data_IF_437211009069
#
_entry.id   IF_437211009069
#
_cell.length_a   1.000
_cell.length_b   1.000
_cell.length_c   1.000
_cell.angle_alpha   90.00
_cell.angle_beta   90.00
_cell.angle_gamma   90.00
#
_symmetry.space_group_name_H-M   'P 1'
#
loop_
_entity.id
_entity.type
_entity.pdbx_description
1 polymer ?
#
# COMPACT_ATOMS: atom_id res chain seq x y z
N UNK A 1 -3.90 -10.12 33.50
CA UNK A 1 -4.07 -9.89 32.19
C UNK A 1 -5.34 -9.17 31.37
N UNK A 2 -4.86 -8.41 30.33
CA UNK A 2 -5.38 -7.55 29.62
C UNK A 2 -5.56 -7.49 28.30
N UNK A 3 -6.67 -7.73 27.35
CA UNK A 3 -6.20 -7.83 26.08
C UNK A 3 -6.47 -6.46 25.50
N UNK A 4 -5.67 -5.80 24.85
CA UNK A 4 -5.49 -4.40 24.42
C UNK A 4 -5.02 -3.86 22.95
N UNK A 5 -5.25 -2.77 22.56
CA UNK A 5 -4.31 -2.39 21.18
C UNK A 5 -3.23 -1.49 22.70
N UNK A 6 -1.89 -1.70 22.20
CA UNK A 6 -0.61 -1.42 22.14
C UNK A 6 -0.76 0.13 21.61
N UNK A 7 0.81 0.45 22.39
CA UNK A 7 1.37 1.99 21.82
C UNK A 7 1.61 2.41 20.31
N UNK A 8 2.06 0.81 19.76
CA UNK A 8 2.23 0.37 18.25
C UNK A 8 0.93 0.08 17.50
N UNK A 9 0.07 -0.14 18.64
CA UNK A 9 -1.68 -0.31 17.98
C UNK A 9 -1.63 -1.86 16.96
N UNK A 10 -0.90 -2.70 17.97
CA UNK A 10 -1.20 -4.34 17.84
C UNK A 10 -1.49 -4.76 19.00
N UNK A 11 -2.77 -5.64 18.57
CA UNK A 11 -3.71 -6.67 19.63
C UNK A 11 -2.57 -7.38 20.54
N UNK A 12 -2.30 -6.90 21.79
CA UNK A 12 -1.21 -7.59 22.72
C UNK A 12 -2.24 -7.86 23.66
N UNK A 13 -1.61 -9.08 24.66
CA UNK A 13 -1.74 -9.23 26.05
C UNK A 13 -1.31 -8.11 27.32
N UNK A 14 -1.53 -7.55 28.03
CA UNK A 14 -1.15 -6.66 29.32
C UNK A 14 -0.83 -7.33 29.93
N UNK A 15 0.33 -7.96 30.45
CA UNK A 15 0.57 -8.47 32.29
C UNK A 15 1.67 -7.76 32.94
N UNK A 16 1.34 -7.43 33.47
CA UNK A 16 1.63 -6.49 35.02
C UNK A 16 3.00 -7.68 35.46
N UNK A 17 2.88 -8.61 35.05
CA UNK A 17 3.94 -9.64 36.11
C UNK A 17 5.05 -9.66 34.67
N UNK A 18 4.93 -9.52 34.01
CA UNK A 18 5.82 -9.88 33.17
C UNK A 18 6.99 -8.83 32.34
N UNK A 19 7.70 -9.02 32.87
CA UNK A 19 9.14 -8.45 33.15
C UNK A 19 9.38 -7.98 31.62
N UNK A 20 9.33 -6.30 31.54
CA UNK A 20 10.17 -5.82 30.49
C UNK A 20 11.50 -5.22 30.62
N UNK A 21 12.56 -6.21 30.38
CA UNK A 21 13.61 -6.46 30.36
C UNK A 21 14.18 -6.08 29.01
N UNK A 22 13.61 -6.23 27.64
CA UNK A 22 14.25 -6.31 26.54
C UNK A 22 13.41 -5.22 25.76
N UNK A 23 13.90 -4.68 24.99
CA UNK A 23 13.22 -3.70 23.17
C UNK A 23 13.42 -5.01 22.58
N UNK A 24 12.63 -5.41 21.55
CA UNK A 24 12.60 -5.62 20.44
C UNK A 24 12.05 -4.73 18.97
N UNK A 25 13.11 -5.00 18.17
CA UNK A 25 12.42 -3.96 16.68
C UNK A 25 11.98 -5.37 15.65
N UNK A 26 10.84 -5.10 15.06
CA UNK A 26 10.47 -5.88 14.11
C UNK A 26 9.89 -4.91 13.35
N UNK A 27 9.73 -5.32 11.58
CA UNK A 27 9.08 -4.82 10.51
C UNK A 27 7.65 -6.07 10.34
N UNK A 28 6.57 -5.15 9.56
CA UNK A 28 5.80 -5.45 9.71
C UNK A 28 4.81 -4.91 8.69
N UNK A 29 4.89 -5.46 7.33
CA UNK A 29 5.02 -5.02 5.78
C UNK A 29 5.58 -3.63 5.42
N UNK A 30 6.40 -3.60 6.30
CA UNK A 30 7.45 -2.54 6.02
C UNK A 30 7.21 -1.39 7.14
N UNK A 31 6.34 -1.20 7.88
CA UNK A 31 5.82 -0.41 9.51
C UNK A 31 7.17 -1.13 10.41
N UNK A 32 7.55 -0.53 10.81
CA UNK A 32 8.74 -0.65 11.82
C UNK A 32 8.05 -0.69 13.41
N UNK A 33 8.16 -1.49 13.79
CA UNK A 33 7.82 -1.28 15.39
C UNK A 33 8.72 -1.60 16.41
N UNK A 34 9.07 -0.86 17.74
CA UNK A 34 9.92 -1.01 18.87
C UNK A 34 8.78 -1.60 19.99
N UNK A 35 8.86 -2.56 20.36
CA UNK A 35 8.25 -2.58 22.28
C UNK A 35 9.15 -3.36 22.54
N UNK A 36 8.75 -3.80 24.18
CA UNK A 36 8.75 -4.62 25.34
C UNK A 36 8.34 -5.94 25.05
N UNK A 37 9.12 -6.85 25.42
CA UNK A 37 8.00 -8.08 25.57
C UNK A 37 6.73 -8.32 26.21
N UNK A 38 6.15 -8.77 25.28
CA UNK A 38 4.25 -9.27 25.86
C UNK A 38 3.88 -10.56 24.68
N UNK A 39 2.42 -11.12 25.24
CA UNK A 39 1.75 -12.19 24.57
C UNK A 39 0.94 -11.35 23.23
N UNK A 40 1.43 -11.92 22.44
CA UNK A 40 0.45 -11.48 21.20
C UNK A 40 -0.42 -12.42 20.41
N UNK A 41 -1.66 -11.75 19.83
CA UNK A 41 -2.01 -12.99 18.91
C UNK A 41 -1.57 -12.75 17.24
N UNK A 42 -0.96 -14.06 17.04
CA UNK A 42 -0.93 -14.26 15.87
C UNK A 42 -1.04 -14.80 14.79
N UNK A 43 -1.51 -15.08 13.72
CA UNK A 43 -2.47 -15.94 12.38
C UNK A 43 -1.23 -16.36 11.86
N UNK A 44 -1.06 -17.60 11.51
CA UNK A 44 0.08 -18.24 10.95
C UNK A 44 -0.83 -19.65 10.40
N UNK A 45 -0.46 -19.95 9.12
CA UNK A 45 -0.91 -21.67 8.86
C UNK A 45 -2.16 -21.49 8.68
N UNK A 46 -3.26 -20.39 8.76
CA UNK A 46 -4.46 -20.39 8.64
C UNK A 46 -5.20 -20.69 10.37
N UNK A 47 -4.13 -20.64 11.17
CA UNK A 47 -4.59 -20.42 12.72
C UNK A 47 -4.45 -19.67 13.25
N UNK A 48 -5.23 -19.34 14.52
CA UNK A 48 -4.58 -18.23 15.73
C UNK A 48 -4.04 -18.93 16.72
N UNK A 49 -2.84 -18.16 17.10
CA UNK A 49 -1.82 -18.38 18.27
C UNK A 49 -1.63 -17.58 19.14
N UNK A 50 -1.71 -17.67 20.37
CA UNK A 50 -1.10 -17.10 21.09
C UNK A 50 0.61 -17.27 21.56
N UNK A 51 1.19 -16.08 21.15
CA UNK A 51 2.93 -16.43 21.31
C UNK A 51 3.45 -15.00 22.23
N UNK A 52 4.44 -15.51 22.70
CA UNK A 52 5.20 -13.92 23.03
C UNK A 52 6.09 -13.76 21.83
N UNK A 53 5.83 -12.28 21.79
CA UNK A 53 5.92 -11.36 20.41
C UNK A 53 7.36 -12.00 19.91
N UNK A 54 8.47 -12.34 21.46
CA UNK A 54 9.79 -12.79 20.56
C UNK A 54 10.10 -13.79 19.79
N UNK A 55 9.61 -14.33 19.52
CA UNK A 55 8.82 -15.85 18.63
C UNK A 55 8.12 -15.20 17.69
N UNK A 56 7.86 -13.91 16.98
CA UNK A 56 7.21 -13.67 16.30
C UNK A 56 8.50 -13.40 14.89
N UNK A 57 8.02 -14.39 13.72
CA UNK A 57 8.53 -14.85 12.51
C UNK A 57 8.13 -14.38 11.01
N UNK A 58 8.59 -15.11 10.30
CA UNK A 58 8.17 -15.21 8.90
C UNK A 58 7.12 -16.08 8.58
N UNK A 59 6.27 -15.39 7.70
CA UNK A 59 5.11 -16.05 7.58
C UNK A 59 3.36 -16.01 9.01
N UNK A 60 3.89 -15.01 9.59
CA UNK A 60 3.33 -14.71 11.17
C UNK A 60 2.60 -13.26 10.49
N UNK A 61 0.92 -13.09 10.96
CA UNK A 61 0.45 -12.03 11.05
C UNK A 61 -0.45 -11.11 12.02
N UNK A 62 0.46 -10.09 12.42
CA UNK A 62 -0.48 -10.19 13.50
C UNK A 62 -1.13 -9.00 13.66
N UNK A 63 -2.69 -8.81 13.80
CA UNK A 63 -3.90 -7.50 14.42
C UNK A 63 -3.50 -6.38 14.78
N UNK A 64 -3.44 -5.05 13.65
CA UNK A 64 -3.37 -4.29 13.95
C UNK A 64 -4.90 -3.30 13.62
N UNK A 65 -4.94 -1.60 14.32
CA UNK A 65 -5.81 -1.05 14.39
C UNK A 65 -5.59 0.43 14.34
N UNK A 66 -6.10 0.85 12.59
CA UNK A 66 -5.28 2.24 12.67
C UNK A 66 -6.63 3.32 14.06
N UNK A 67 -5.79 4.36 15.10
CA UNK A 67 -6.75 4.96 16.07
C UNK A 67 -7.46 5.84 15.07
N UNK A 68 -7.38 6.42 13.80
CA UNK A 68 -8.16 6.94 12.76
C UNK A 68 -8.37 6.41 11.86
N UNK A 69 -8.90 5.44 11.66
CA UNK A 69 -9.43 4.99 10.23
C UNK A 69 -9.50 5.90 9.28
N UNK A 70 -9.23 5.91 7.76
CA UNK A 70 -9.71 6.75 6.66
C UNK A 70 -10.68 6.94 6.24
N UNK A 71 -11.52 7.74 6.20
CA UNK A 71 -13.04 8.11 5.95
C UNK A 71 -12.57 8.48 4.11
N UNK A 72 -13.16 7.43 3.73
CA UNK A 72 -13.17 7.62 2.25
C UNK A 72 -13.64 8.75 1.54
N UNK A 73 -14.76 9.74 2.30
CA UNK A 73 -15.56 10.36 1.99
C UNK A 73 -14.76 12.30 1.59
N UNK A 74 -13.65 12.10 2.28
CA UNK A 74 -12.94 13.21 2.51
C UNK A 74 -11.42 13.26 1.93
N UNK A 75 -11.04 12.30 0.86
CA UNK A 75 -10.17 12.22 0.28
C UNK A 75 -10.11 13.17 -0.89
N UNK A 76 -9.62 14.54 -1.19
CA UNK A 76 -9.28 14.89 -2.34
C UNK A 76 -8.61 14.07 -3.40
N UNK A 77 -8.91 13.08 -4.52
CA UNK A 77 -7.63 12.58 -5.73
C UNK A 77 -7.46 14.04 -6.46
N UNK A 78 -6.42 14.38 -6.35
CA UNK A 78 -5.28 15.36 -7.70
C UNK A 78 -5.38 14.60 -8.83
N UNK A 79 -6.03 14.34 -9.81
CA UNK A 79 -5.88 14.47 -11.54
C UNK A 79 -4.56 14.88 -11.91
N UNK A 80 -4.22 16.05 -11.72
CA UNK A 80 -2.87 16.12 -12.22
C UNK A 80 -1.40 15.41 -11.96
N UNK A 81 -2.14 14.71 -10.50
CA UNK A 81 -0.40 13.65 -10.33
C UNK A 81 -0.43 12.67 -11.56
N UNK A 82 -1.64 12.41 -12.58
CA UNK A 82 -1.47 11.60 -13.74
C UNK A 82 -0.24 12.27 -14.48
N UNK A 83 -0.65 13.43 -14.88
CA UNK A 83 -0.05 14.22 -15.65
C UNK A 83 1.80 14.36 -15.02
N UNK A 84 1.54 14.19 -13.41
CA UNK A 84 2.91 14.23 -13.05
C UNK A 84 3.62 12.93 -13.25
N UNK A 85 3.24 12.07 -13.37
CA UNK A 85 3.52 10.21 -13.16
C UNK A 85 4.11 10.32 -14.77
N UNK A 86 3.61 11.18 -15.97
CA UNK A 86 3.53 11.09 -17.26
C UNK A 86 5.17 11.53 -17.19
N UNK A 87 5.41 12.83 -16.98
CA UNK A 87 6.61 13.72 -16.41
C UNK A 87 7.57 13.07 -15.91
N UNK A 88 8.14 12.38 -15.58
CA UNK A 88 8.44 11.57 -15.01
C UNK A 88 10.20 11.47 -15.33
N UNK A 89 9.69 10.77 -16.76
CA UNK A 89 11.40 10.42 -17.69
C UNK A 89 10.86 11.49 -18.75
N UNK A 90 11.93 12.22 -18.82
CA UNK A 90 12.73 13.15 -19.77
C UNK A 90 13.82 12.81 -20.76
N UNK A 91 13.94 12.95 -22.04
CA UNK A 91 14.80 12.30 -23.01
C UNK A 91 15.03 14.02 -23.84
N UNK A 92 16.55 13.93 -24.45
CA UNK A 92 16.63 15.04 -25.68
C UNK A 92 16.94 14.42 -26.51
N UNK A 93 16.48 15.05 -27.57
CA UNK A 93 16.51 14.39 -28.69
C UNK A 93 18.03 15.29 -29.60
N UNK A 94 19.40 14.61 -29.33
CA UNK A 94 20.66 15.61 -30.14
C UNK A 94 20.00 16.05 -31.75
N UNK A 95 19.89 15.60 -32.39
CA UNK A 95 19.77 15.97 -33.63
C UNK A 95 18.55 17.44 -33.70
N UNK A 96 17.58 17.35 -33.42
CA UNK A 96 16.48 18.07 -33.38
C UNK A 96 16.65 19.33 -32.40
N UNK A 97 17.26 18.69 -30.98
CA UNK A 97 17.81 19.67 -29.67
C UNK A 97 15.72 20.27 -28.65
N UNK A 98 15.02 18.85 -29.00
CA UNK A 98 13.92 18.85 -28.60
C UNK A 98 13.80 17.90 -27.50
N UNK A 99 13.71 18.32 -26.40
CA UNK A 99 12.84 17.45 -25.12
C UNK A 99 11.63 16.92 -25.08
N UNK A 100 11.73 15.08 -24.74
CA UNK A 100 10.63 14.67 -24.60
C UNK A 100 10.13 14.03 -23.97
N UNK A 101 9.26 13.78 -23.18
CA UNK A 101 8.79 12.57 -22.24
C UNK A 101 8.89 11.55 -22.61
N UNK A 102 8.89 10.39 -21.77
CA UNK A 102 9.05 8.57 -22.62
C UNK A 102 8.67 7.62 -21.34
N UNK A 103 7.72 6.48 -21.76
CA UNK A 103 7.81 5.69 -20.19
C UNK A 103 9.23 4.05 -20.93
N UNK A 104 9.90 4.25 -19.78
CA UNK A 104 11.33 2.99 -20.21
C UNK A 104 10.36 1.95 -20.32
N UNK A 105 9.41 1.00 -19.60
CA UNK A 105 9.06 -0.09 -19.65
C UNK A 105 7.45 0.40 -19.97
N UNK A 106 6.60 -0.69 -20.77
CA UNK A 106 5.90 -0.61 -21.61
C UNK A 106 4.82 -1.48 -20.77
N UNK A 107 4.43 -0.78 -19.57
CA UNK A 107 3.32 -1.81 -18.98
C UNK A 107 1.78 -1.02 -18.88
N UNK A 108 1.68 0.03 -19.25
CA UNK A 108 0.55 0.56 -19.51
C UNK A 108 -0.24 0.36 -21.03
N UNK A 109 -1.34 -0.18 -20.99
CA UNK A 109 -2.11 -0.29 -22.18
C UNK A 109 -1.96 0.94 -22.25
N UNK A 110 -1.51 1.11 -24.01
CA UNK A 110 -1.77 3.01 -24.35
C UNK A 110 -2.89 3.34 -24.47
N UNK A 111 -4.07 2.02 -25.26
CA UNK A 111 -5.59 2.82 -25.44
C UNK A 111 -5.92 3.00 -23.70
N UNK A 112 -5.67 2.35 -22.90
CA UNK A 112 -6.34 3.20 -21.48
C UNK A 112 -5.69 3.95 -20.96
N UNK A 113 -4.59 4.33 -21.50
CA UNK A 113 -3.53 6.05 -20.91
C UNK A 113 -4.39 7.11 -22.35
N UNK A 114 -4.66 6.38 -23.49
CA UNK A 114 -5.22 7.41 -24.21
C UNK A 114 -6.39 7.73 -23.77
N UNK A 115 -7.27 6.93 -23.53
CA UNK A 115 -8.91 6.90 -22.37
C UNK A 115 -8.54 7.85 -21.89
N UNK A 116 -7.62 7.55 -20.61
CA UNK A 116 -7.43 8.67 -19.60
C UNK A 116 -7.47 9.91 -19.77
N UNK A 117 -6.46 10.56 -20.75
CA UNK A 117 -5.74 11.72 -20.97
C UNK A 117 -7.38 12.29 -22.08
N UNK A 118 -8.14 11.96 -22.42
CA UNK A 118 -9.32 12.05 -22.94
C UNK A 118 -10.60 12.66 -21.89
N UNK A 119 -10.27 11.58 -21.07
CA UNK A 119 -11.58 11.14 -19.86
C UNK A 119 -11.00 13.28 -19.13
N UNK A 120 -9.55 12.98 -18.93
CA UNK A 120 -9.49 13.91 -18.07
C UNK A 120 -9.09 15.50 -18.93
N UNK A 121 -9.24 15.42 -19.74
CA UNK A 121 -9.52 16.69 -20.91
C UNK A 121 -8.18 17.35 -21.22
N UNK A 122 -6.73 16.42 -21.62
CA UNK A 122 -5.57 16.51 -22.31
C UNK A 122 -5.57 16.46 -23.15
N UNK A 123 -6.59 16.60 -24.75
CA UNK A 123 -6.51 15.79 -26.03
C UNK A 123 -5.21 16.74 -27.11
N UNK A 124 -4.14 17.13 -26.04
CA UNK A 124 -3.24 18.24 -26.93
C UNK A 124 -2.10 16.72 -26.44
N UNK A 125 -2.42 15.85 -25.40
CA UNK A 125 -1.11 15.00 -25.47
C UNK A 125 -1.33 13.78 -26.02
N UNK A 126 -0.26 13.48 -26.87
CA UNK A 126 0.05 12.28 -27.46
C UNK A 126 0.64 11.29 -26.98
N UNK A 127 0.21 9.88 -26.93
CA UNK A 127 1.08 8.67 -26.74
C UNK A 127 1.31 8.02 -27.69
N UNK A 128 2.81 7.38 -27.96
CA UNK A 128 3.30 6.05 -29.02
C UNK A 128 3.88 5.75 -29.17
N UNK A 129 3.68 4.55 -29.69
CA UNK A 129 4.16 3.28 -28.99
C UNK A 129 5.32 3.08 -30.15
N UNK A 130 6.49 3.20 -29.86
CA UNK A 130 7.93 2.38 -30.69
C UNK A 130 8.66 1.97 -30.21
N UNK A 131 9.40 1.34 -31.21
CA UNK A 131 10.15 0.38 -30.81
C UNK A 131 11.50 0.53 -29.73
N UNK A 132 11.81 1.47 -29.53
CA UNK A 132 12.43 2.03 -27.86
C UNK A 132 11.53 2.18 -26.61
N UNK A 133 10.14 2.08 -26.54
CA UNK A 133 9.43 2.18 -25.88
C UNK A 133 8.19 3.39 -26.00
N UNK A 134 7.61 4.15 -25.26
CA UNK A 134 6.44 5.02 -25.14
C UNK A 134 6.90 6.43 -25.05
N UNK A 135 7.02 7.18 -26.09
CA UNK A 135 6.94 8.35 -26.62
C UNK A 135 5.43 9.04 -25.97
N UNK A 136 5.77 10.61 -25.09
CA UNK A 136 4.52 11.57 -24.65
C UNK A 136 5.15 12.73 -25.24
N UNK A 137 4.33 13.34 -26.29
CA UNK A 137 4.23 14.20 -27.06
C UNK A 137 3.78 15.29 -26.39
N UNK A 138 3.84 16.44 -26.62
CA UNK A 138 2.81 17.80 -26.04
C UNK A 138 2.46 18.47 -24.65
N UNK A 139 2.80 17.04 -24.02
CA UNK A 139 3.05 17.40 -22.35
C UNK A 139 4.26 18.67 -21.97
N UNK A 140 3.80 19.31 -21.29
CA UNK A 140 4.31 20.71 -21.10
C UNK A 140 5.03 20.23 -19.71
N UNK A 141 4.71 19.71 -18.67
CA UNK A 141 4.55 19.66 -17.29
C UNK A 141 6.33 18.93 -17.11
N UNK A 142 6.75 19.58 -15.96
CA UNK A 142 8.14 18.96 -15.51
C UNK A 142 7.36 18.14 -14.33
N UNK A 143 8.57 17.18 -13.78
CA UNK A 143 7.93 16.09 -12.42
C UNK A 143 8.18 16.96 -11.59
N UNK A 144 7.45 17.11 -10.56
CA UNK A 144 7.94 17.37 -9.29
C UNK A 144 7.11 16.20 -8.29
N UNK A 145 8.02 15.83 -7.10
CA UNK A 145 7.23 15.00 -6.55
C UNK A 145 6.22 15.55 -5.22
N UNK A 146 5.21 14.96 -5.18
CA UNK A 146 4.21 16.00 -4.16
C UNK A 146 4.80 16.05 -3.08
N UNK A 147 4.77 17.21 -2.16
CA UNK A 147 4.86 17.43 -1.01
C UNK A 147 4.35 17.44 0.34
N UNK A 148 2.70 17.41 -0.44
CA UNK A 148 1.84 17.54 1.23
C UNK A 148 1.43 15.97 0.61
N UNK A 149 1.19 15.26 2.07
CA UNK A 149 0.29 13.91 2.40
C UNK A 149 -1.00 13.59 1.29
N UNK A 150 -1.43 14.82 1.60
CA UNK A 150 -2.99 14.81 0.61
C UNK A 150 -2.69 14.16 -0.81
N UNK A 151 -1.33 14.70 -0.91
CA UNK A 151 -1.34 14.08 -2.55
C UNK A 151 -0.58 13.30 -2.88
N UNK A 152 0.08 12.53 -1.76
CA UNK A 152 0.44 11.31 -1.88
C UNK A 152 -0.38 9.87 -2.74
N UNK A 153 -1.35 9.67 -1.83
CA UNK A 153 -2.45 8.72 -2.58
C UNK A 153 -2.58 9.35 -4.03
N UNK A 154 -3.10 10.07 -4.48
CA UNK A 154 -2.99 10.23 -5.63
C UNK A 154 -1.84 9.70 -6.63
N UNK A 155 -0.89 10.10 -6.13
CA UNK A 155 0.28 9.80 -6.90
C UNK A 155 0.81 8.27 -6.85
N UNK A 156 0.14 8.05 -6.04
CA UNK A 156 0.76 6.33 -5.85
C UNK A 156 -0.39 5.81 -6.95
N UNK A 157 -1.65 6.08 -7.08
CA UNK A 157 -2.79 5.51 -7.88
C UNK A 157 -2.32 5.88 -9.27
N UNK A 158 -1.76 6.84 -9.64
CA UNK A 158 -1.21 7.40 -10.91
C UNK A 158 0.10 6.83 -11.08
N UNK A 159 0.75 6.17 -10.31
CA UNK A 159 1.91 5.62 -10.20
C UNK A 159 1.00 3.41 -10.46
N UNK A 160 0.46 3.34 -10.24
CA UNK A 160 -0.52 2.19 -10.33
C UNK A 160 -1.37 2.17 -11.67
N UNK A 161 -1.71 3.11 -12.52
CA UNK A 161 -2.43 3.06 -13.77
C UNK A 161 -1.38 3.28 -14.70
N UNK A 162 -0.24 3.67 -14.14
CA UNK A 162 1.29 3.54 -15.67
C UNK A 162 1.93 2.56 -15.49
N UNK A 163 2.26 2.36 -14.10
CA UNK A 163 3.51 1.16 -14.02
C UNK A 163 3.03 -0.66 -13.14
N UNK A 164 1.69 -0.51 -12.83
CA UNK A 164 1.62 -1.15 -11.79
C UNK A 164 0.84 -2.59 -12.58
N UNK A 165 0.73 -3.50 -12.39
CA UNK A 165 0.24 -4.90 -13.02
C UNK A 165 -0.84 -5.09 -11.32
N UNK A 166 -2.09 -5.28 -12.25
CA UNK A 166 -3.12 -5.81 -11.05
C UNK A 166 -3.28 -7.23 -11.03
N UNK A 167 -3.10 -7.92 -10.25
CA UNK A 167 -3.37 -9.32 -9.73
C UNK A 167 -4.79 -9.11 -9.15
N UNK A 168 -5.18 -10.36 -9.80
CA UNK A 168 -6.53 -10.88 -9.59
C UNK A 168 -7.49 -11.15 -10.65
N UNK A 169 -8.39 -12.02 -10.37
CA UNK A 169 -9.75 -12.55 -11.78
C UNK A 169 -10.57 -11.88 -11.25
N UNK A 170 -11.62 -11.88 -12.76
CA UNK A 170 -12.43 -11.56 -13.09
C UNK A 170 -13.12 -10.03 -12.51
N UNK A 171 -12.44 -9.58 -12.25
CA UNK A 171 -12.41 -7.63 -12.14
C UNK A 171 -11.72 -7.94 -10.49
N UNK A 172 -11.82 -8.93 -9.46
CA UNK A 172 -11.77 -8.79 -8.35
C UNK A 172 -10.21 -8.27 -8.01
N UNK A 173 -9.96 -7.17 -7.92
CA UNK A 173 -8.18 -6.70 -7.16
C UNK A 173 -8.02 -7.62 -6.14
N UNK A 174 -7.27 -8.32 -6.08
CA UNK A 174 -6.53 -9.03 -4.65
C UNK A 174 -4.81 -8.11 -5.12
N UNK A 175 -3.92 -7.74 -5.17
CA UNK A 175 -3.09 -6.88 -5.30
C UNK A 175 -2.40 -5.82 -6.88
N UNK A 176 -1.85 -4.62 -6.26
CA UNK A 176 -1.23 -4.17 -6.98
C UNK A 176 0.09 -4.26 -6.91
N UNK A 177 0.96 -4.59 -7.92
CA UNK A 177 2.85 -4.73 -8.14
C UNK A 177 2.80 -3.58 -8.85
N UNK A 178 3.78 -2.34 -8.31
CA UNK A 178 4.04 -1.24 -9.42
C UNK A 178 5.89 -1.67 -9.34
N UNK A 179 6.33 -0.92 -10.89
CA UNK A 179 7.32 -1.49 -10.89
C UNK A 179 7.80 -0.53 -11.59
N UNK A 180 8.47 0.22 -10.75
CA UNK A 180 9.33 1.91 -11.09
C UNK A 180 10.64 2.13 -11.13
N UNK A 181 11.23 1.85 -12.22
CA UNK A 181 13.03 1.66 -12.76
C UNK A 181 13.38 3.68 -12.28
N UNK A 182 14.02 3.32 -11.31
CA UNK A 182 15.03 4.24 -10.96
C UNK A 182 16.55 4.76 -12.03
N UNK A 183 16.58 5.06 -12.68
CA UNK A 183 17.58 5.03 -13.81
C UNK A 183 18.22 7.09 -13.96
N UNK A 184 18.94 7.35 -13.81
CA UNK A 184 19.83 8.53 -13.81
C UNK A 184 19.48 9.52 -13.00
N UNK A 185 18.33 10.63 -13.21
CA UNK A 185 18.69 11.45 -11.78
C UNK A 185 17.00 11.09 -10.93
N UNK A 186 16.72 10.23 -11.29
CA UNK A 186 15.60 9.12 -10.66
C UNK A 186 16.03 8.78 -9.58
N UNK A 187 17.44 8.64 -9.48
CA UNK A 187 17.81 7.52 -8.47
C UNK A 187 18.07 8.09 -6.91
N UNK A 188 17.36 9.76 -6.67
CA UNK A 188 17.12 10.15 -5.82
C UNK A 188 16.19 10.07 -4.97
N UNK A 189 15.04 9.60 -6.34
CA UNK A 189 13.61 9.32 -5.77
C UNK A 189 13.68 8.37 -4.77
N UNK A 190 14.04 7.56 -4.58
CA UNK A 190 13.62 6.39 -4.14
C UNK A 190 13.45 7.06 -2.18
N UNK A 191 14.44 7.57 -1.79
CA UNK A 191 14.20 8.14 -0.31
C UNK A 191 12.91 8.66 -0.32
N UNK A 192 12.10 9.62 -1.34
CA UNK A 192 10.92 10.09 -1.19
C UNK A 192 9.94 9.20 -1.49
N UNK A 193 9.92 8.31 -2.51
CA UNK A 193 9.09 6.80 -2.22
C UNK A 193 9.40 6.56 -0.38
N UNK A 194 10.23 6.16 -0.16
CA UNK A 194 10.53 5.62 0.97
C UNK A 194 9.47 6.21 2.07
N UNK A 195 9.90 7.88 1.86
CA UNK A 195 9.41 8.43 3.12
C UNK A 195 8.00 8.58 2.85
N UNK A 196 7.04 8.92 1.48
CA UNK A 196 6.16 8.51 0.85
C UNK A 196 5.56 7.72 2.00
N UNK A 197 6.10 5.91 1.68
CA UNK A 197 5.25 4.80 2.55
C UNK A 197 5.20 5.16 3.73
N UNK A 198 6.27 5.58 4.54
CA UNK A 198 6.08 5.94 5.69
C UNK A 198 5.43 6.84 6.03
N UNK A 199 4.62 8.13 5.51
CA UNK A 199 4.11 9.01 6.23
C UNK A 199 2.64 8.10 5.86
N UNK A 200 2.12 7.54 4.86
CA UNK A 200 0.66 6.40 4.74
C UNK A 200 1.01 5.47 5.66
N UNK A 201 1.93 5.19 5.94
CA UNK A 201 1.78 4.11 7.13
C UNK A 201 1.33 5.02 8.39
N UNK A 202 1.66 5.76 8.60
CA UNK A 202 1.47 6.73 10.17
C UNK A 202 -0.33 6.81 10.01
N UNK A 203 -0.84 7.02 8.99
CA UNK A 203 -2.15 6.99 8.71
C UNK A 203 -3.16 5.54 8.27
N UNK A 204 -2.02 4.52 8.70
CA UNK A 204 -2.55 2.94 8.98
C UNK A 204 -2.89 2.84 7.43
N UNK A 205 -2.04 3.24 6.53
CA UNK A 205 -1.86 2.46 5.01
C UNK A 205 -0.52 1.98 4.95
N UNK A 206 -0.59 0.39 4.34
CA UNK A 206 0.37 -0.67 4.42
C UNK A 206 0.58 -0.34 3.04
N UNK A 207 1.95 -0.47 2.76
CA UNK A 207 2.72 -0.54 1.23
C UNK A 207 3.85 -1.48 1.65
N UNK A 208 4.01 -2.24 0.85
CA UNK A 208 5.07 -3.56 0.83
C UNK A 208 6.38 -2.94 -0.54
N UNK A 209 7.68 -2.42 -0.25
CA UNK A 209 8.46 -2.12 -0.78
C UNK A 209 9.66 -2.89 -0.98
N UNK A 210 10.20 -2.86 -2.12
CA UNK A 210 11.45 -3.57 -2.39
C UNK A 210 12.20 -2.63 -3.19
N UNK A 211 13.49 -3.00 -3.54
CA UNK A 211 14.51 -2.35 -4.20
C UNK A 211 15.32 -3.29 -4.86
N UNK A 212 15.05 -3.34 -6.27
CA UNK A 212 15.64 -4.68 -6.98
C UNK A 212 16.83 -4.32 -7.70
N UNK A 213 18.22 -4.42 -7.40
CA UNK A 213 19.02 -4.39 -8.37
C UNK A 213 19.60 -5.59 -9.41
N UNK A 214 19.59 -5.03 -10.33
CA UNK A 214 19.48 -6.51 -11.79
C UNK A 214 20.34 -5.15 -12.73
N UNK A 215 21.06 -5.77 -12.99
CA UNK A 215 22.79 -4.96 -13.42
C UNK A 215 22.49 -3.69 -13.51
N UNK A 216 22.85 -2.51 -14.18
CA UNK A 216 22.99 -1.35 -14.03
C UNK A 216 21.67 -0.39 -14.09
N UNK A 217 20.42 -0.90 -13.78
CA UNK A 217 19.12 -1.20 -13.31
C UNK A 217 18.71 -1.23 -12.15
N UNK A 218 18.11 0.16 -11.49
CA UNK A 218 17.63 -0.08 -9.70
C UNK A 218 16.23 0.20 -10.16
N UNK A 219 15.27 -0.93 -9.74
CA UNK A 219 13.43 -0.63 -9.90
C UNK A 219 13.04 -0.62 -8.41
N UNK A 220 12.20 0.15 -8.25
CA UNK A 220 11.75 -0.07 -6.84
C UNK A 220 10.76 -0.64 -7.07
N UNK A 221 9.97 -1.03 -6.59
CA UNK A 221 9.33 -2.18 -6.31
C UNK A 221 8.05 -1.69 -5.01
N UNK A 222 6.67 -1.12 -5.50
CA UNK A 222 5.47 -1.23 -4.17
C UNK A 222 4.47 -2.63 -4.64
N UNK A 223 4.48 -3.08 -3.70
CA UNK A 223 3.31 -3.87 -3.37
C UNK A 223 2.20 -3.68 -2.20
N UNK A 224 0.96 -3.30 -2.84
CA UNK A 224 -0.03 -3.50 -2.36
C UNK A 224 -1.23 -3.97 -2.37
N UNK A 225 -1.16 -4.81 -1.28
CA UNK A 225 -2.14 -5.56 -0.76
C UNK A 225 -2.66 -5.14 0.89
N UNK A 226 -3.07 -4.25 1.11
CA UNK A 226 -3.63 -3.46 2.05
C UNK A 226 -4.80 -3.30 1.45
N UNK A 227 -6.00 -3.80 1.99
CA UNK A 227 -7.56 -3.92 1.38
C UNK A 227 -8.15 -2.51 1.64
N UNK A 228 -8.07 -1.52 2.78
CA UNK A 228 -8.82 -0.24 2.33
C UNK A 228 -7.69 0.60 1.39
N UNK A 229 -6.62 0.55 1.45
CA UNK A 229 -5.97 1.24 -0.07
C UNK A 229 -6.39 0.58 -1.04
N UNK A 230 -6.73 -1.23 -1.12
CA UNK A 230 -6.73 -0.62 -2.72
C UNK A 230 -8.58 -1.06 -2.88
N UNK A 231 -9.45 -0.71 -2.08
CA UNK A 231 -10.69 0.25 -1.84
C UNK A 231 -10.88 1.55 -2.04
N UNK A 232 -9.62 2.14 -1.60
CA UNK A 232 -9.67 3.44 -2.02
C UNK A 232 -9.21 3.64 -3.75
N UNK A 233 -8.18 3.22 -4.20
CA UNK A 233 -7.99 2.38 -5.30
C UNK A 233 -8.89 2.28 -6.29
N UNK A 234 -9.92 1.78 -5.83
CA UNK A 234 -11.09 1.08 -7.01
C UNK A 234 -11.74 2.10 -7.08
N UNK A 235 -12.42 2.90 -5.56
CA UNK A 235 -13.56 3.82 -5.76
C UNK A 235 -12.92 5.05 -6.53
N UNK A 236 -11.61 5.25 -6.20
CA UNK A 236 -11.11 6.55 -7.23
C UNK A 236 -10.88 6.18 -8.74
N UNK A 237 -10.92 4.74 -9.31
CA UNK A 237 -10.85 4.34 -10.62
C UNK A 237 -11.88 4.53 -11.06
N UNK A 238 -13.36 4.39 -10.38
CA UNK A 238 -14.43 4.53 -10.50
C UNK A 238 -15.30 5.99 -10.93
N UNK A 239 -14.43 6.84 -10.95
CA UNK A 239 -14.85 7.71 -11.16
C UNK A 239 -14.13 8.15 -12.58
N UNK A 240 -13.75 7.07 -13.19
CA UNK A 240 -13.32 7.48 -14.36
C UNK A 240 -13.93 6.15 -15.69
N UNK A 241 -15.35 6.19 -15.64
CA UNK A 241 -16.11 5.40 -16.68
C UNK A 241 -15.44 4.06 -17.62
N UNK A 242 -14.43 4.73 -18.26
CA UNK A 242 -14.07 4.60 -19.58
C UNK A 242 -12.80 3.62 -18.87
N UNK A 243 -12.06 3.02 -17.56
CA UNK A 243 -11.19 2.54 -17.27
C UNK A 243 -12.12 1.36 -16.81
N UNK A 244 -11.36 -0.26 -16.82
CA UNK A 244 -11.55 -0.98 -16.58
C UNK A 244 -11.81 -1.29 -14.93
N UNK A 245 -13.27 -1.61 -14.55
CA UNK A 245 -13.88 -1.71 -13.06
C UNK A 245 -13.16 -2.88 -12.65
N UNK A 246 -12.74 -2.45 -10.95
CA UNK A 246 -12.59 -3.65 -10.41
C UNK A 246 -13.13 -3.33 -9.38
N UNK A 247 -13.14 -4.38 -8.31
CA UNK A 247 -13.44 -4.41 -6.89
C UNK A 247 -12.71 -5.30 -5.71
N UNK A 248 -12.45 -5.22 -4.69
CA UNK A 248 -11.79 -5.50 -3.78
C UNK A 248 -12.65 -6.52 -2.84
N UNK A 249 -13.67 -6.77 -2.92
CA UNK A 249 -14.43 -8.53 -2.19
C UNK A 249 -13.84 -9.46 -1.52
N UNK A 250 -12.90 -10.05 -2.96
CA UNK A 250 -12.60 -11.26 -1.91
C UNK A 250 -11.46 -11.17 -1.14
N UNK A 251 -10.86 -10.19 -1.36
CA UNK A 251 -9.47 -9.39 -0.44
C UNK A 251 -10.40 -8.61 1.09
N UNK A 252 -11.46 -8.12 0.74
CA UNK A 252 -12.44 -7.79 2.36
C UNK A 252 -12.76 -8.80 2.60
N UNK A 253 -13.51 -10.23 2.20
CA UNK A 253 -13.85 -11.34 2.64
C UNK A 253 -13.01 -11.52 3.50
N UNK A 254 -11.75 -11.49 2.62
CA UNK A 254 -10.42 -12.80 3.43
C UNK A 254 -10.55 -12.11 4.70
N UNK A 255 -10.13 -10.42 4.56
CA UNK A 255 -9.66 -9.70 5.72
C UNK A 255 -10.40 -9.94 7.20
N UNK A 256 -12.17 -9.90 6.74
CA UNK A 256 -13.29 -10.03 7.55
C UNK A 256 -13.28 -11.82 8.21
N UNK A 257 -12.41 -12.53 7.51
CA UNK A 257 -13.04 -14.16 8.14
C UNK A 257 -11.81 -13.99 8.98
N UNK A 258 -10.59 -13.59 8.24
CA UNK A 258 -9.54 -13.91 9.85
C UNK A 258 -9.69 -13.38 10.70
N UNK A 259 -10.48 -11.75 10.99
CA UNK A 259 -10.98 -11.39 12.06
C UNK A 259 -12.06 -12.08 12.47
N UNK A 260 -13.13 -12.63 11.93
CA UNK A 260 -13.69 -13.51 12.64
C UNK A 260 -13.56 -14.35 13.51
N UNK A 261 -12.39 -15.02 12.74
CA UNK A 261 -11.87 -16.18 13.23
C UNK A 261 -10.91 -15.71 14.73
N UNK A 262 -10.49 -14.54 14.70
CA UNK A 262 -9.81 -13.75 16.07
C UNK A 262 -10.07 -13.80 16.86
N UNK A 263 -11.49 -12.97 16.85
CA UNK A 263 -12.86 -12.97 17.30
C UNK A 263 -13.71 -14.48 18.36
N UNK A 264 -13.29 -15.22 17.37
CA UNK A 264 -13.96 -17.07 17.61
C UNK A 264 -12.57 -17.74 18.79
N UNK A 265 -11.16 -17.21 18.40
CA UNK A 265 -10.31 -17.63 19.16
C UNK A 265 -10.33 -17.06 20.04
N UNK A 266 -10.41 -15.41 20.35
CA UNK A 266 -10.45 -14.95 21.97
C UNK A 266 -11.48 -15.61 22.66
N UNK A 267 -12.76 -15.40 21.76
CA UNK A 267 -13.96 -16.40 22.84
C UNK A 267 -13.94 -18.18 23.58
N UNK A 268 -12.98 -18.40 22.40
CA UNK A 268 -12.51 -20.19 23.35
C UNK A 268 -11.37 -20.13 23.82
N UNK A 269 -10.38 -19.07 23.65
CA UNK A 269 -9.60 -19.17 25.08
C UNK A 269 -9.38 -19.04 26.16
N UNK A 270 -9.25 -20.30 27.20
CA UNK A 270 -9.23 -20.50 28.11
C UNK A 270 -8.37 -19.93 29.39
N UNK A 271 -7.46 -19.24 28.73
CA UNK A 271 -6.46 -18.52 29.64
C UNK A 271 -6.89 -18.22 30.82
N UNK A 272 -6.60 -18.55 32.03
CA UNK A 272 -7.62 -18.28 33.38
C UNK A 272 -6.65 -17.00 33.79
N UNK A 273 -7.05 -15.74 33.45
CA UNK A 273 -7.16 -14.50 34.16
C UNK A 273 -7.23 -13.05 32.93
N UNK A 274 -7.65 -13.59 31.80
CA UNK A 274 -8.07 -12.05 31.04
C UNK A 274 -9.21 -11.46 31.26
N UNK A 275 -9.10 -10.46 32.15
CA UNK A 275 -10.09 -10.07 33.20
C UNK A 275 -10.88 -9.00 31.99
N UNK A 276 -10.63 -8.47 30.83
CA UNK A 276 -11.22 -7.69 29.89
C UNK A 276 -12.21 -8.11 28.56
N UNK A 277 -12.19 -9.42 28.55
CA UNK A 277 -12.18 -10.48 27.33
C UNK A 277 -14.02 -10.04 26.61
N UNK A 278 -14.83 -10.02 27.41
CA UNK A 278 -16.34 -8.93 27.18
C UNK A 278 -16.38 -7.84 26.92
N UNK A 279 -15.18 -7.23 27.65
CA UNK A 279 -15.13 -5.60 27.23
C UNK A 279 -14.58 -5.47 25.73
N UNK A 280 -13.48 -6.40 25.09
CA UNK A 280 -12.56 -6.27 23.86
C UNK A 280 -13.52 -6.48 23.07
N UNK A 281 -13.77 -7.38 23.03
CA UNK A 281 -14.90 -8.41 21.69
C UNK A 281 -15.76 -7.35 20.89
N UNK A 282 -16.79 -6.73 21.73
CA UNK A 282 -17.46 -5.71 20.61
C UNK A 282 -16.66 -4.62 20.54
N UNK A 283 -15.53 -3.85 21.00
CA UNK A 283 -14.90 -3.31 20.00
C UNK A 283 -14.22 -3.75 18.72
N UNK A 284 -13.37 -4.88 19.14
CA UNK A 284 -13.12 -6.45 18.06
C UNK A 284 -14.47 -6.17 16.75
N UNK A 285 -15.08 -6.72 17.28
CA UNK A 285 -16.40 -6.80 15.94
C UNK A 285 -16.73 -5.43 14.65
N UNK A 286 -16.66 -4.61 15.95
CA UNK A 286 -17.28 -3.22 15.19
C UNK A 286 -15.38 -2.15 14.85
N UNK A 287 -14.68 -2.39 15.12
CA UNK A 287 -13.21 -2.18 14.68
C UNK A 287 -12.90 -2.46 13.64
N UNK A 288 -12.04 -2.00 11.92
CA UNK A 288 -11.67 -2.25 11.39
C UNK A 288 -9.82 -2.86 11.63
N UNK A 289 -9.67 -3.86 11.43
CA UNK A 289 -8.41 -4.84 11.36
C UNK A 289 -7.64 -4.72 10.57
N UNK A 290 -6.46 -5.00 10.59
CA UNK A 290 -5.15 -5.21 9.31
C UNK A 290 -4.59 -6.53 9.74
N UNK A 291 -3.99 -6.92 9.09
CA UNK A 291 -3.25 -8.44 9.44
C UNK A 291 -1.49 -8.22 8.78
N UNK A 292 -0.94 -7.48 9.81
CA UNK A 292 0.30 -7.38 9.11
C UNK A 292 1.39 -8.10 9.29
N UNK A 293 2.26 -8.51 8.22
CA UNK A 293 2.92 -9.79 8.09
C UNK A 293 4.47 -9.26 8.28
N UNK A 294 5.04 -10.41 9.03
CA UNK A 294 6.11 -9.94 9.34
C UNK A 294 7.34 -10.38 8.00
#
# INVERSE_FOLDING_TARGET
>A
MKIQFDENQLLSIYDEKLPQLKNYQYILDGYQIETTDRLIFTYQKRAWKLINLKNLGDGMQVAFSPKAPISTDSLTFDKDQFLNILSLFQGFNEETGIKYHFLPFGNGDIVVLKGLLTTLNYPEINIEKTKGGTIISGLKKTFLFPEKAEDYLSFLFALALIYGKFEGKDGNLKSIKIHLPLIGIQAQLEEKLINMCKNLQKIGLFIKRNTDHHAEKKIFQFQINDFELLTLFTSWNSLFKDLPQRNTELISNQNTTIKNQLISFIEETTIPAISNKEQILPILKNQTLKFLKY
#
